data_IF_504475512417
#
_entry.id   IF_504475512417
#
_cell.length_a   1.000
_cell.length_b   1.000
_cell.length_c   1.000
_cell.angle_alpha   90.00
_cell.angle_beta   90.00
_cell.angle_gamma   90.00
#
_symmetry.space_group_name_H-M   'P 1'
#
loop_
_entity.id
_entity.type
_entity.pdbx_description
1 polymer ?
#
# COMPACT_ATOMS: atom_id res chain seq x y z
N UNK A 1 -8.37 43.65 -18.30
CA UNK A 1 -7.32 43.24 -19.51
C UNK A 1 -6.87 41.66 -18.22
N UNK A 2 -7.63 40.41 -18.78
CA UNK A 2 -8.05 39.16 -18.12
C UNK A 2 -6.72 38.60 -17.74
N UNK A 3 -6.64 39.03 -16.65
CA UNK A 3 -5.44 37.94 -15.55
C UNK A 3 -6.58 36.88 -15.66
N UNK A 4 -6.18 36.01 -16.72
CA UNK A 4 -6.91 34.45 -16.86
C UNK A 4 -5.72 33.60 -15.96
N UNK A 5 -5.73 33.41 -14.74
CA UNK A 5 -5.17 32.21 -13.87
C UNK A 5 -4.97 31.15 -15.46
N UNK A 6 -3.77 31.04 -15.50
CA UNK A 6 -3.44 30.20 -16.18
C UNK A 6 -3.71 28.90 -15.25
N UNK A 7 -4.99 28.22 -15.02
CA UNK A 7 -5.18 27.06 -14.97
C UNK A 7 -4.39 26.02 -15.91
N UNK A 8 -3.61 25.42 -15.02
CA UNK A 8 -3.23 23.77 -15.94
C UNK A 8 -4.22 23.11 -15.83
N UNK A 9 -4.59 22.25 -17.38
CA UNK A 9 -5.28 21.68 -17.43
C UNK A 9 -5.35 20.23 -16.54
N UNK A 10 -6.51 19.71 -16.19
CA UNK A 10 -6.28 18.67 -15.06
C UNK A 10 -5.87 17.49 -15.57
N UNK A 11 -4.92 16.72 -15.19
CA UNK A 11 -4.45 15.67 -15.90
C UNK A 11 -4.42 14.41 -15.14
N UNK A 12 -4.45 12.98 -15.94
CA UNK A 12 -4.68 11.86 -14.76
C UNK A 12 -3.73 11.76 -13.89
N UNK A 13 -2.58 12.32 -13.82
CA UNK A 13 -1.34 12.51 -12.51
C UNK A 13 -1.65 12.94 -11.08
N UNK A 14 -2.71 14.13 -11.67
CA UNK A 14 -3.39 15.05 -10.09
C UNK A 14 -4.77 13.96 -10.03
N UNK A 15 -5.72 13.54 -10.95
CA UNK A 15 -6.59 13.00 -10.76
C UNK A 15 -6.96 11.17 -9.88
N UNK A 16 -5.70 10.75 -10.13
CA UNK A 16 -5.46 9.15 -10.08
C UNK A 16 -5.62 9.21 -8.02
N UNK A 17 -5.84 7.97 -7.58
CA UNK A 17 -5.90 7.69 -6.32
C UNK A 17 -4.43 8.43 -5.76
N UNK A 18 -3.28 7.60 -6.31
CA UNK A 18 -1.85 8.40 -5.62
C UNK A 18 -1.66 9.72 -5.66
N UNK A 19 -2.31 11.06 -6.62
CA UNK A 19 -1.60 12.13 -7.13
C UNK A 19 -3.14 13.44 -6.40
N UNK A 20 -4.43 12.55 -5.97
CA UNK A 20 -5.44 13.40 -5.79
C UNK A 20 -5.34 14.40 -4.53
N UNK A 21 -4.48 15.48 -4.29
CA UNK A 21 -4.58 16.40 -2.96
C UNK A 21 -6.09 16.86 -2.53
N UNK A 22 -6.75 16.95 -3.85
CA UNK A 22 -8.50 17.70 -2.94
C UNK A 22 -9.44 16.77 -2.98
N UNK A 23 -9.22 15.60 -1.98
CA UNK A 23 -10.01 14.34 -1.59
C UNK A 23 -9.50 13.53 -0.45
N UNK A 24 -10.05 13.04 0.06
CA UNK A 24 -9.85 12.01 1.77
C UNK A 24 -9.80 11.16 0.96
N UNK A 25 -10.34 10.84 -0.05
CA UNK A 25 -10.51 9.55 -0.07
C UNK A 25 -8.44 8.69 -0.62
N UNK A 26 -8.19 9.43 -1.40
CA UNK A 26 -6.49 8.70 -1.28
C UNK A 26 -6.16 8.26 0.20
N UNK A 27 -6.50 8.88 1.11
CA UNK A 27 -5.79 9.28 2.87
C UNK A 27 -6.62 8.04 3.21
N UNK A 28 -7.51 7.67 2.94
CA UNK A 28 -8.90 6.41 3.68
C UNK A 28 -8.25 5.07 3.13
N UNK A 29 -8.01 5.09 1.91
CA UNK A 29 -7.33 4.16 1.08
C UNK A 29 -6.01 3.62 1.61
N UNK A 30 -5.32 4.25 1.80
CA UNK A 30 -3.96 3.77 2.60
C UNK A 30 -4.10 3.58 3.63
N UNK A 31 -4.67 3.88 4.39
CA UNK A 31 -5.12 3.78 6.13
C UNK A 31 -5.75 2.16 5.97
N UNK A 32 -6.64 2.48 5.38
CA UNK A 32 -7.51 0.47 5.36
C UNK A 32 -7.00 -0.24 4.90
N UNK A 33 -5.96 0.38 3.55
CA UNK A 33 -4.88 -0.90 3.05
C UNK A 33 -4.10 -2.11 3.55
N UNK A 34 -3.71 -1.60 5.10
CA UNK A 34 -2.99 -3.10 6.16
C UNK A 34 -3.98 -3.90 6.09
N UNK A 35 -5.55 -3.59 6.59
CA UNK A 35 -6.46 -4.47 6.45
C UNK A 35 -7.04 -4.82 5.45
N UNK A 36 -6.87 -4.65 4.74
CA UNK A 36 -7.98 -5.42 3.53
C UNK A 36 -6.79 -6.31 2.81
N UNK A 37 -5.43 -6.10 3.01
CA UNK A 37 -4.45 -7.47 2.56
C UNK A 37 -4.04 -8.28 3.57
N UNK A 38 -4.58 -8.29 4.97
CA UNK A 38 -4.54 -9.31 5.79
C UNK A 38 -5.64 -10.04 6.10
N UNK A 39 -7.00 -9.58 5.38
CA UNK A 39 -8.71 -10.45 5.15
C UNK A 39 -8.23 -11.46 5.09
N UNK A 40 -7.70 -11.81 3.39
CA UNK A 40 -8.02 -12.73 2.30
C UNK A 40 -7.48 -14.40 3.49
N UNK A 41 -6.18 -13.72 4.20
CA UNK A 41 -5.53 -15.33 4.76
C UNK A 41 -4.68 -14.99 6.36
N UNK A 42 -5.03 -13.62 6.73
CA UNK A 42 -4.40 -13.33 8.06
C UNK A 42 -4.56 -14.04 8.86
N UNK A 43 -5.90 -14.86 8.96
CA UNK A 43 -5.93 -16.04 9.50
C UNK A 43 -5.79 -17.80 9.86
N UNK A 44 -6.08 -17.77 8.11
CA UNK A 44 -5.26 -19.39 7.56
C UNK A 44 -4.12 -19.77 8.65
N UNK A 45 -3.47 -19.08 9.54
CA UNK A 45 -1.87 -20.08 9.61
C UNK A 45 -2.85 -19.85 11.23
N UNK A 46 -3.47 -19.31 11.63
CA UNK A 46 -4.15 -19.44 13.14
C UNK A 46 -4.94 -20.49 13.04
N UNK A 47 -5.64 -21.11 11.99
CA UNK A 47 -7.15 -21.96 11.92
C UNK A 47 -5.87 -23.25 11.98
N UNK A 48 -4.94 -23.30 10.96
CA UNK A 48 -3.81 -24.68 10.93
C UNK A 48 -3.25 -25.01 12.53
N UNK A 49 -3.08 -23.86 13.15
CA UNK A 49 -2.21 -24.39 14.08
C UNK A 49 -3.48 -24.69 15.11
N UNK A 50 -4.79 -24.15 15.66
CA UNK A 50 -5.96 -24.41 16.45
C UNK A 50 -5.88 -25.86 15.90
N UNK A 51 -6.47 -26.40 14.50
CA UNK A 51 -6.78 -27.73 14.06
C UNK A 51 -5.55 -28.36 14.36
N UNK A 52 -4.31 -28.39 14.81
CA UNK A 52 -3.12 -29.38 14.84
C UNK A 52 -2.90 -29.83 13.26
N UNK A 53 -3.56 -28.96 12.03
CA UNK A 53 -3.25 -29.20 10.97
C UNK A 53 -1.79 -28.88 10.35
N UNK A 54 -1.09 -28.36 11.09
CA UNK A 54 0.68 -28.52 11.02
C UNK A 54 1.53 -29.77 11.60
N UNK A 55 1.20 -30.07 12.56
CA UNK A 55 1.27 -31.48 12.81
C UNK A 55 1.28 -32.42 11.51
N UNK A 56 -0.47 -32.87 11.31
CA UNK A 56 -0.41 -33.50 9.76
C UNK A 56 0.35 -33.59 9.03
N UNK A 57 0.67 -32.01 8.46
CA UNK A 57 1.22 -32.46 7.23
C UNK A 57 2.83 -32.66 7.73
N UNK A 58 3.66 -32.45 8.77
CA UNK A 58 4.57 -33.29 9.00
C UNK A 58 4.93 -34.53 9.34
N UNK A 59 3.45 -34.84 9.87
CA UNK A 59 3.23 -36.44 9.78
C UNK A 59 3.00 -37.18 8.58
N UNK A 60 2.28 -36.59 7.39
CA UNK A 60 2.50 -37.15 5.82
C UNK A 60 4.12 -36.56 5.24
N UNK A 61 5.30 -36.12 5.86
CA UNK A 61 6.55 -36.50 5.27
C UNK A 61 6.72 -35.30 4.49
N UNK A 62 5.92 -34.29 4.54
CA UNK A 62 6.41 -33.24 4.05
C UNK A 62 7.59 -31.97 4.86
N UNK A 63 8.48 -31.27 4.44
CA UNK A 63 9.06 -30.66 5.51
C UNK A 63 8.30 -29.23 6.10
N UNK A 64 8.01 -29.45 7.13
CA UNK A 64 7.41 -28.06 8.23
C UNK A 64 8.38 -26.47 7.48
N UNK A 65 9.37 -26.62 6.89
CA UNK A 65 9.89 -25.62 6.15
C UNK A 65 9.54 -25.39 5.19
N UNK A 66 9.04 -26.03 3.82
CA UNK A 66 8.46 -25.90 3.17
C UNK A 66 7.03 -25.30 3.15
N UNK A 67 6.23 -26.00 3.94
CA UNK A 67 5.01 -25.75 4.49
C UNK A 67 4.69 -24.41 4.90
N UNK A 68 5.75 -23.77 5.71
CA UNK A 68 5.37 -22.22 5.86
C UNK A 68 5.84 -21.56 4.51
N UNK A 69 6.98 -21.48 4.15
CA UNK A 69 7.65 -21.11 2.66
C UNK A 69 6.33 -20.92 1.72
N UNK A 70 5.90 -21.55 1.72
CA UNK A 70 4.36 -21.90 0.56
C UNK A 70 3.38 -20.94 1.30
N UNK A 71 3.30 -20.98 2.48
CA UNK A 71 1.79 -20.38 3.04
C UNK A 71 2.18 -18.42 3.23
N UNK A 72 3.89 -18.51 3.82
CA UNK A 72 4.20 -17.41 3.36
C UNK A 72 3.39 -16.44 1.86
N UNK A 73 4.16 -17.31 0.90
CA UNK A 73 4.71 -17.20 -0.59
C UNK A 73 2.62 -16.90 -0.91
N UNK A 74 1.87 -17.68 -0.52
CA UNK A 74 0.38 -17.34 -0.63
C UNK A 74 0.18 -15.97 -0.42
N UNK A 75 0.20 -15.83 0.93
CA UNK A 75 0.09 -14.56 1.65
C UNK A 75 0.71 -13.71 0.85
N UNK A 76 1.52 -13.44 1.01
CA UNK A 76 2.65 -12.53 0.30
C UNK A 76 1.90 -11.70 -1.17
N UNK A 77 1.54 -12.76 -1.88
CA UNK A 77 1.21 -12.84 -3.38
C UNK A 77 -0.57 -12.12 -3.06
N UNK A 78 -1.16 -13.10 -2.85
CA UNK A 78 -2.80 -12.52 -2.30
C UNK A 78 -2.91 -11.00 -1.77
N UNK A 79 -1.98 -10.34 -0.88
CA UNK A 79 -1.97 -9.24 -0.20
C UNK A 79 -1.56 -8.13 -1.09
N UNK A 80 -0.69 -8.61 -1.88
CA UNK A 80 -0.15 -7.30 -2.92
C UNK A 80 -1.21 -7.30 -4.28
N UNK A 81 -1.85 -8.66 -4.36
CA UNK A 81 -2.57 -8.53 -5.57
C UNK A 81 -4.01 -7.49 -4.82
N UNK A 82 -4.15 -7.50 -3.78
CA UNK A 82 -5.25 -6.89 -2.85
C UNK A 82 -5.09 -5.04 -3.41
N UNK A 83 -3.91 -4.62 -3.43
CA UNK A 83 -3.39 -3.65 -2.99
C UNK A 83 -3.08 -3.12 -3.97
N UNK A 84 -2.58 -3.80 -5.32
CA UNK A 84 -2.23 -3.33 -6.75
C UNK A 84 -3.54 -3.35 -7.28
N UNK A 85 -4.27 -4.26 -7.74
CA UNK A 85 -6.07 -4.13 -8.17
C UNK A 85 -6.50 -3.40 -8.26
N UNK A 86 -7.06 -2.31 -7.48
CA UNK A 86 -7.53 -1.28 -7.14
C UNK A 86 -6.88 -0.22 -7.54
N UNK A 87 -5.73 0.36 -7.17
CA UNK A 87 -4.93 1.08 -8.08
C UNK A 87 -4.51 0.98 -9.22
N UNK A 88 -4.43 -0.08 -9.89
CA UNK A 88 -3.78 -0.51 -11.64
C UNK A 88 -5.43 0.14 -12.17
N UNK A 89 -6.97 -0.44 -11.01
CA UNK A 89 -8.21 -0.08 -11.89
C UNK A 89 -8.11 1.23 -11.87
N UNK A 90 -7.81 2.28 -11.00
CA UNK A 90 -8.12 3.75 -10.76
C UNK A 90 -6.89 4.45 -11.90
N UNK A 91 -5.97 3.98 -12.40
CA UNK A 91 -5.17 4.45 -12.84
C UNK A 91 -5.51 4.34 -14.50
N UNK A 92 -6.27 3.12 -14.84
CA UNK A 92 -6.30 2.65 -15.95
C UNK A 92 -8.17 3.78 -15.99
N UNK A 93 -8.77 3.97 -15.09
CA UNK A 93 -9.99 4.28 -15.47
C UNK A 93 -9.77 5.97 -15.46
N UNK A 94 -8.94 6.50 -14.60
CA UNK A 94 -8.68 7.94 -14.92
C UNK A 94 -8.01 8.43 -16.13
N UNK A 95 -7.29 7.17 -16.71
CA UNK A 95 -6.20 7.66 -18.06
C UNK A 95 -6.93 7.64 -18.98
N UNK A 96 -8.33 7.04 -19.14
CA UNK A 96 -9.46 6.88 -20.13
C UNK A 96 -10.41 8.47 -20.15
N UNK A 97 -10.65 8.92 -19.13
CA UNK A 97 -11.62 10.28 -18.72
C UNK A 97 -10.64 11.60 -19.17
N UNK A 98 -9.11 11.39 -18.46
CA UNK A 98 -8.13 13.12 -18.39
C UNK A 98 -6.63 12.83 -19.34
N UNK A 99 -6.90 13.89 -19.79
CA UNK A 99 -5.86 14.10 -20.80
C UNK A 99 -4.49 13.42 -20.04
N UNK A 100 -3.79 12.93 -21.02
CA UNK A 100 -1.89 12.60 -20.36
C UNK A 100 -1.14 13.58 -20.61
N UNK A 101 -1.29 14.90 -19.76
CA UNK A 101 -0.41 15.90 -19.96
C UNK A 101 0.83 15.72 -19.19
N UNK A 102 1.66 16.10 -19.39
CA UNK A 102 3.48 16.23 -18.81
C UNK A 102 2.93 16.96 -17.31
N UNK A 103 3.37 16.29 -16.14
CA UNK A 103 3.16 17.16 -14.92
C UNK A 103 4.07 18.29 -15.16
N UNK A 104 3.79 19.61 -14.32
CA UNK A 104 4.90 20.32 -14.48
C UNK A 104 4.66 21.14 -12.66
N UNK A 105 6.19 21.47 -12.25
CA UNK A 105 6.26 22.35 -10.73
C UNK A 105 6.07 22.90 -10.41
N UNK A 106 5.72 24.19 -12.13
CA UNK A 106 4.72 25.68 -11.62
C UNK A 106 3.51 25.66 -11.87
N UNK A 107 2.97 24.36 -12.13
CA UNK A 107 1.42 24.64 -11.89
C UNK A 107 0.90 24.57 -10.44
N UNK A 108 1.52 24.29 -9.74
CA UNK A 108 0.79 24.08 -8.05
C UNK A 108 0.02 22.98 -8.01
N UNK A 109 -0.55 22.22 -9.14
CA UNK A 109 -1.19 21.35 -8.84
C UNK A 109 -1.33 19.76 -8.20
N UNK A 110 0.37 19.85 -8.04
CA UNK A 110 0.97 17.99 -7.32
C UNK A 110 1.14 18.23 -6.43
N UNK A 111 0.65 17.45 -5.10
CA UNK A 111 1.50 17.78 -3.86
C UNK A 111 2.87 16.55 -3.71
N UNK A 112 3.69 16.88 -4.84
CA UNK A 112 5.27 16.47 -4.56
C UNK A 112 6.12 17.56 -5.14
N UNK A 113 6.59 17.44 -3.90
CA UNK A 113 7.48 19.17 -3.59
C UNK A 113 9.31 18.44 -3.70
N UNK A 114 10.33 19.32 -4.14
CA UNK A 114 11.63 18.84 -3.98
C UNK A 114 12.55 18.09 -3.14
N UNK A 115 11.44 18.13 -1.72
CA UNK A 115 12.21 16.95 -1.37
C UNK A 115 11.73 15.87 -0.80
N UNK A 116 10.42 15.44 -1.84
CA UNK A 116 9.96 14.26 -1.85
C UNK A 116 10.38 13.15 -2.48
N UNK A 117 10.76 11.89 -2.45
CA UNK A 117 11.34 11.07 -3.38
C UNK A 117 10.78 10.64 -4.49
N UNK A 118 11.51 11.11 -5.12
CA UNK A 118 11.70 10.89 -6.95
C UNK A 118 11.17 11.88 -7.15
N UNK A 119 10.60 13.35 -6.71
CA UNK A 119 10.11 14.24 -7.47
C UNK A 119 10.95 14.53 -8.82
N UNK A 120 12.06 14.05 -9.08
CA UNK A 120 12.34 14.53 -10.52
C UNK A 120 12.14 13.74 -11.43
N UNK A 121 12.15 12.03 -11.13
CA UNK A 121 11.38 10.87 -12.20
C UNK A 121 10.16 11.70 -12.63
N UNK A 122 9.41 11.85 -11.06
CA UNK A 122 7.89 12.38 -11.70
C UNK A 122 7.48 13.15 -12.76
N UNK A 123 8.39 14.59 -12.62
CA UNK A 123 8.55 15.61 -13.47
C UNK A 123 9.18 15.27 -14.89
N UNK A 124 10.08 14.47 -15.02
CA UNK A 124 10.85 13.54 -16.09
C UNK A 124 10.29 12.60 -16.74
N UNK A 125 9.59 11.59 -15.99
CA UNK A 125 8.32 10.46 -16.61
C UNK A 125 7.71 9.78 -15.60
N UNK A 126 6.41 10.43 -15.39
CA UNK A 126 5.69 10.46 -14.60
C UNK A 126 5.35 8.86 -14.50
N UNK A 127 4.89 8.23 -15.84
CA UNK A 127 4.52 6.51 -15.83
C UNK A 127 5.94 6.44 -14.82
N UNK A 128 6.94 6.55 -14.74
CA UNK A 128 8.09 5.51 -14.62
C UNK A 128 7.63 6.04 -13.19
N UNK A 129 7.24 6.95 -12.63
CA UNK A 129 7.08 7.31 -11.28
C UNK A 129 6.43 6.61 -10.69
N UNK A 130 4.54 6.45 -11.70
CA UNK A 130 3.86 5.64 -11.19
C UNK A 130 4.12 4.05 -10.81
N UNK A 131 4.56 3.73 -11.88
CA UNK A 131 4.96 1.69 -11.99
C UNK A 131 5.82 1.83 -10.89
N UNK A 132 7.08 2.89 -9.88
CA UNK A 132 8.07 2.65 -8.94
C UNK A 132 7.55 2.48 -7.81
N UNK A 133 6.13 3.49 -7.79
CA UNK A 133 4.91 3.99 -6.29
C UNK A 133 4.39 2.01 -6.38
N UNK A 134 3.85 1.81 -7.27
CA UNK A 134 3.05 0.37 -7.46
C UNK A 134 4.04 -1.02 -7.05
N UNK A 135 5.19 -0.93 -7.16
CA UNK A 135 5.78 -1.98 -6.84
C UNK A 135 6.01 -1.63 -5.16
N UNK A 136 6.62 -0.55 -5.27
CA UNK A 136 6.43 -0.05 -3.66
C UNK A 136 5.44 -0.74 -2.65
N UNK A 137 4.21 -0.51 -3.39
CA UNK A 137 3.03 -0.87 -2.93
C UNK A 137 2.91 -2.54 -2.51
N UNK A 138 2.78 -3.09 -3.79
CA UNK A 138 2.96 -4.48 -4.09
C UNK A 138 3.87 -4.86 -2.82
N UNK A 139 5.49 -4.70 -2.74
CA UNK A 139 6.05 -5.27 -1.22
C UNK A 139 6.03 -4.78 -0.65
N UNK A 140 4.84 -3.39 0.02
CA UNK A 140 4.95 -3.19 1.38
C UNK A 140 3.18 -4.06 1.91
N UNK A 141 2.63 -3.67 1.09
CA UNK A 141 1.19 -4.81 1.26
C UNK A 141 1.48 -6.09 1.48
N UNK A 142 2.27 -6.88 0.74
CA UNK A 142 2.58 -8.18 0.67
C UNK A 142 3.16 -8.41 1.99
N UNK A 143 4.54 -7.95 2.91
CA UNK A 143 5.18 -7.66 3.79
C UNK A 143 4.32 -7.69 4.95
N UNK A 144 3.26 -6.63 4.84
CA UNK A 144 1.96 -6.25 5.73
C UNK A 144 1.04 -7.54 5.68
N UNK A 145 0.69 -8.34 4.79
CA UNK A 145 -0.46 -9.43 5.10
C UNK A 145 0.51 -10.56 5.70
N UNK A 146 1.91 -10.60 5.96
CA UNK A 146 2.21 -11.51 6.67
C UNK A 146 2.69 -11.59 8.07
N UNK A 147 2.40 -10.09 8.68
CA UNK A 147 2.59 -9.77 9.59
C UNK A 147 1.43 -10.76 10.42
N UNK A 148 -0.14 -11.12 10.45
CA UNK A 148 -0.59 -11.62 11.34
C UNK A 148 -0.06 -12.72 11.26
N UNK A 149 1.01 -13.81 10.55
CA UNK A 149 1.70 -15.30 10.85
C UNK A 149 2.55 -15.29 11.88
N UNK A 150 3.18 -14.03 12.17
CA UNK A 150 3.70 -13.51 13.55
C UNK A 150 3.21 -13.50 14.92
N UNK A 151 2.25 -12.67 14.92
CA UNK A 151 1.07 -12.66 16.13
C UNK A 151 0.46 -14.05 16.22
N UNK A 152 0.38 -14.65 15.23
CA UNK A 152 -0.72 -16.07 15.21
C UNK A 152 0.31 -17.22 15.68
N UNK A 153 1.43 -16.83 16.66
CA UNK A 153 1.83 -17.00 17.65
C UNK A 153 1.82 -17.10 19.21
N UNK A 154 1.61 -15.48 18.98
CA UNK A 154 1.26 -14.58 20.58
C UNK A 154 -0.16 -14.50 20.51
N UNK A 155 -1.14 -14.51 20.05
CA UNK A 155 -2.62 -13.91 19.96
C UNK A 155 -3.61 -14.93 20.04
N UNK A 156 -4.07 -15.25 21.24
CA UNK A 156 -5.06 -16.99 20.70
C UNK A 156 -6.51 -16.27 20.14
N UNK A 157 -6.62 -15.16 20.13
CA UNK A 157 -7.88 -14.89 19.04
C UNK A 157 -7.71 -14.42 17.59
N UNK A 158 -8.17 -14.91 16.79
CA UNK A 158 -8.76 -14.96 15.33
C UNK A 158 -8.21 -13.78 14.82
N UNK A 159 -9.39 -12.78 15.71
CA UNK A 159 -9.71 -11.68 15.05
C UNK A 159 -8.82 -10.35 14.77
N UNK A 160 -8.26 -10.75 16.51
CA UNK A 160 -6.76 -10.27 16.55
C UNK A 160 -6.06 -10.40 15.75
N UNK A 161 -5.51 -11.67 15.63
CA UNK A 161 -4.46 -11.92 14.58
C UNK A 161 -4.86 -11.25 12.88
N UNK A 162 -6.18 -11.39 12.63
CA UNK A 162 -6.36 -11.16 11.38
C UNK A 162 -5.81 -9.49 11.23
N UNK A 163 -6.22 -8.41 12.35
CA UNK A 163 -6.45 -7.16 12.34
C UNK A 163 -4.96 -6.92 13.07
N UNK A 164 -3.88 -7.63 13.13
CA UNK A 164 -2.65 -7.29 13.75
C UNK A 164 -1.96 -6.73 12.94
N UNK A 165 -1.69 -6.63 11.46
CA UNK A 165 -1.13 -6.02 10.62
C UNK A 165 -1.54 -4.25 10.31
N UNK A 166 -2.80 -4.46 10.56
CA UNK A 166 -3.48 -2.78 10.76
C UNK A 166 -3.23 -1.56 11.75
N UNK A 167 -2.94 -3.10 13.10
CA UNK A 167 -3.15 -2.29 14.29
C UNK A 167 -1.52 -2.08 14.39
N UNK A 168 -0.66 -2.78 13.80
CA UNK A 168 0.88 -1.72 13.81
C UNK A 168 1.42 -0.87 12.95
N UNK A 169 0.76 -1.17 12.05
CA UNK A 169 0.96 0.01 10.77
C UNK A 169 0.09 1.58 11.38
N UNK A 170 -1.34 1.30 12.13
CA UNK A 170 -1.97 2.62 12.93
C UNK A 170 -0.78 3.18 13.85
N UNK A 171 -0.30 2.03 14.80
CA UNK A 171 0.31 2.45 15.70
C UNK A 171 2.00 3.14 15.32
N UNK A 172 2.59 2.84 14.19
CA UNK A 172 3.58 2.79 13.47
C UNK A 172 3.39 4.49 12.98
N UNK A 173 1.69 4.67 12.42
CA UNK A 173 1.68 6.14 12.13
C UNK A 173 1.38 6.82 12.92
N UNK A 174 0.67 6.54 14.07
CA UNK A 174 0.84 7.53 15.15
C UNK A 174 1.91 7.56 15.85
N UNK A 175 2.84 6.83 16.03
CA UNK A 175 4.31 7.28 16.72
C UNK A 175 5.17 8.51 15.59
N UNK A 176 5.30 7.91 14.36
CA UNK A 176 6.01 8.65 13.68
C UNK A 176 5.50 9.72 12.41
N UNK A 177 4.08 9.76 12.99
CA UNK A 177 3.35 10.70 11.56
C UNK A 177 3.33 12.14 12.30
N UNK A 178 3.88 12.97 13.33
CA UNK A 178 3.91 13.96 13.57
C UNK A 178 5.53 14.30 13.57
N UNK A 179 6.44 13.95 13.46
CA UNK A 179 7.71 14.26 13.42
C UNK A 179 8.48 14.09 11.86
N UNK A 180 9.88 14.96 11.89
CA UNK A 180 10.08 14.08 10.71
C UNK A 180 10.66 12.97 10.00
N UNK A 181 10.41 12.09 10.76
CA UNK A 181 10.29 10.74 10.67
C UNK A 181 9.37 10.20 10.09
N UNK A 182 8.11 10.75 9.57
CA UNK A 182 7.22 10.39 9.04
C UNK A 182 7.42 9.47 7.92
N UNK A 183 8.20 9.27 7.00
CA UNK A 183 8.76 8.65 5.95
C UNK A 183 9.06 7.21 6.10
N UNK A 184 9.06 6.55 8.14
CA UNK A 184 9.03 5.52 8.64
C UNK A 184 7.82 4.72 8.64
N UNK A 185 6.29 6.02 8.53
CA UNK A 185 5.31 5.10 8.66
C UNK A 185 4.82 4.42 7.32
N UNK A 186 4.88 3.50 7.70
CA UNK A 186 4.63 2.03 6.26
C UNK A 186 3.26 2.80 5.70
N UNK A 187 1.89 3.65 6.17
CA UNK A 187 1.01 4.59 5.39
C UNK A 187 1.52 5.50 5.00
N UNK A 188 2.28 6.26 5.47
CA UNK A 188 2.99 7.48 4.61
C UNK A 188 3.51 7.14 3.67
N UNK A 189 4.46 6.75 3.36
CA UNK A 189 5.48 6.08 2.49
C UNK A 189 5.53 5.26 1.27
N UNK A 190 4.37 4.37 1.70
CA UNK A 190 2.91 4.30 0.78
C UNK A 190 2.37 5.24 -0.09
N UNK A 191 2.27 6.05 0.37
CA UNK A 191 1.71 7.12 -0.85
C UNK A 191 2.39 8.30 -1.15
N UNK A 192 1.78 8.25 -3.06
CA UNK A 192 2.66 8.88 -3.87
C UNK A 192 3.19 10.54 -3.45
N UNK A 193 1.88 10.75 -2.74
CA UNK A 193 1.77 12.58 -2.54
C UNK A 193 2.50 13.02 -1.15
N UNK A 194 2.86 11.58 -0.42
CA UNK A 194 4.15 12.14 0.56
C UNK A 194 3.73 13.29 1.66
N UNK A 195 3.24 13.24 2.19
CA UNK A 195 2.68 14.49 3.45
C UNK A 195 3.65 15.32 4.16
N UNK A 196 5.44 14.69 3.85
CA UNK A 196 6.74 14.90 4.66
C UNK A 196 7.10 15.68 4.18
#
# INVERSE_FOLDING_TARGET
>A
MYLETVRHPLNVFNRWIGGWPGSAFPSMYFFLLPLLATLPHGSTLYSDRKTGYSSLVVLRGLSSKRFYAAKYIATFLSGAVIAIVPLLLDFYLTSLVFPQAMPEPSSGMYPIFAYSMWSDIFFSSPYLYVAMYLAVDFVAAGVIACIPFMFSHLLSNRALVTCSGFFLCSIAAYLFGSSDTAYLSPIDFMRPDQPF
#
